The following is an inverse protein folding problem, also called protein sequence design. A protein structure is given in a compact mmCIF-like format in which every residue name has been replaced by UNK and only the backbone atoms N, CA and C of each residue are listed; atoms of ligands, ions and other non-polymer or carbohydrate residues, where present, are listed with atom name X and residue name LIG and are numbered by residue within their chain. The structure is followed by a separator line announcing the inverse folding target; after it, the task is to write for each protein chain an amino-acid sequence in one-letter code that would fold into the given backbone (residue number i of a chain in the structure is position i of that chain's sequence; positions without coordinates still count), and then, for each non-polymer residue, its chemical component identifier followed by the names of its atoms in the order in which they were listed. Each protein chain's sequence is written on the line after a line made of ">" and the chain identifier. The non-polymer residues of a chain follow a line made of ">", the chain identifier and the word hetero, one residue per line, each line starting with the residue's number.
data_IF_335296863971
#
_entry.id   IF_335296863971
#
_cell.length_a   1.000
_cell.length_b   1.000
_cell.length_c   1.000
_cell.angle_alpha   90.00
_cell.angle_beta   90.00
_cell.angle_gamma   90.00
#
_symmetry.space_group_name_H-M   'P 1'
#
loop_
_entity.id
_entity.type
_entity.pdbx_description
1 polymer ?
#
# COMPACT_ATOMS: atom_id res chain seq x y z
N UNK A 1 -1.65 17.82 -14.79
CA UNK A 1 -0.65 17.88 -15.94
C UNK A 1 -0.20 17.32 -17.36
N UNK A 2 -0.23 17.92 -18.39
CA UNK A 2 -0.72 17.12 -19.88
C UNK A 2 0.64 15.54 -19.72
N UNK A 3 0.18 15.14 -20.18
CA UNK A 3 0.66 13.54 -19.84
C UNK A 3 1.72 13.78 -21.16
N UNK A 4 3.01 14.19 -20.39
CA UNK A 4 4.50 13.41 -21.05
C UNK A 4 4.94 12.47 -21.14
N UNK A 5 4.50 11.90 -19.82
CA UNK A 5 5.06 10.46 -20.03
C UNK A 5 3.97 8.99 -19.66
N UNK A 6 4.11 8.30 -19.61
CA UNK A 6 3.20 7.41 -20.06
C UNK A 6 3.23 6.58 -18.44
N UNK A 7 4.74 6.16 -17.78
CA UNK A 7 4.71 5.64 -16.92
C UNK A 7 6.35 6.41 -16.11
N UNK A 8 6.22 6.56 -15.01
CA UNK A 8 7.54 6.86 -13.94
C UNK A 8 7.89 6.06 -13.19
N UNK A 9 9.23 6.25 -12.96
CA UNK A 9 9.81 5.29 -11.78
C UNK A 9 10.62 6.42 -10.66
N UNK A 10 10.24 6.32 -9.53
CA UNK A 10 11.07 7.27 -9.01
C UNK A 10 11.65 6.23 -7.51
N UNK A 11 13.00 6.13 -7.24
CA UNK A 11 13.65 5.41 -6.68
C UNK A 11 13.57 5.36 -5.17
N UNK A 12 13.61 6.68 -4.78
CA UNK A 12 13.43 7.36 -3.53
C UNK A 12 12.31 7.32 -2.62
N UNK A 13 11.01 7.37 -3.63
CA UNK A 13 9.98 6.77 -3.24
C UNK A 13 9.73 5.95 -2.72
N UNK A 14 7.72 5.41 -1.99
CA UNK A 14 7.17 4.58 -0.96
C UNK A 14 7.70 4.42 0.19
N UNK A 15 7.57 5.55 0.68
CA UNK A 15 7.99 6.07 2.13
C UNK A 15 6.20 5.58 2.86
N UNK A 16 6.08 4.30 2.78
CA UNK A 16 4.59 3.72 2.87
C UNK A 16 4.12 3.49 4.86
N UNK A 17 5.49 3.87 5.66
CA UNK A 17 4.98 3.81 7.00
C UNK A 17 4.63 4.87 7.68
N UNK A 18 4.94 5.90 7.00
CA UNK A 18 4.60 6.69 7.91
C UNK A 18 3.31 7.48 7.96
N UNK A 19 2.90 7.84 9.48
CA UNK A 19 1.14 7.64 9.55
C UNK A 19 1.01 9.82 9.61
N UNK A 20 -0.44 9.81 9.58
CA UNK A 20 -0.88 11.03 9.88
C UNK A 20 0.09 12.00 10.42
N UNK A 21 -0.17 11.16 11.54
CA UNK A 21 0.43 12.39 13.54
C UNK A 21 2.16 11.40 13.85
N UNK A 22 3.06 10.95 12.52
CA UNK A 22 4.10 10.30 13.38
C UNK A 22 4.53 9.77 12.30
N UNK A 23 6.41 9.61 12.63
CA UNK A 23 7.27 8.64 11.68
C UNK A 23 7.21 7.34 11.88
N UNK A 24 7.38 6.42 11.41
CA UNK A 24 7.35 5.15 11.69
C UNK A 24 8.13 4.39 10.37
N UNK A 25 9.34 3.44 10.83
CA UNK A 25 9.43 2.25 9.96
C UNK A 25 10.82 3.75 9.07
N UNK A 26 11.45 4.19 9.29
CA UNK A 26 12.39 4.90 8.03
C UNK A 26 11.48 6.15 7.42
N UNK A 27 10.34 5.88 7.67
CA UNK A 27 9.48 6.72 7.03
C UNK A 27 8.83 8.67 7.79
N UNK A 28 9.68 9.85 7.07
CA UNK A 28 9.08 10.44 7.64
C UNK A 28 7.61 11.54 7.55
N UNK A 29 7.72 10.90 5.96
CA UNK A 29 6.64 11.86 4.79
C UNK A 29 5.85 9.99 3.95
N UNK A 30 4.97 10.24 4.38
CA UNK A 30 3.96 9.44 3.16
C UNK A 30 3.87 10.10 2.04
N UNK A 31 4.88 10.06 1.20
CA UNK A 31 4.94 10.68 -0.42
C UNK A 31 3.64 9.80 -1.33
N UNK A 32 3.40 8.65 -1.42
CA UNK A 32 2.47 7.80 -1.33
C UNK A 32 0.99 8.50 -1.52
N UNK A 33 0.34 8.57 -0.17
CA UNK A 33 -0.88 9.38 0.34
C UNK A 33 -1.07 10.70 0.09
N UNK A 34 0.23 11.25 -0.13
CA UNK A 34 0.57 13.20 -0.54
C UNK A 34 0.04 12.84 -2.19
N UNK A 35 0.96 11.57 -2.91
CA UNK A 35 0.60 12.11 -4.25
C UNK A 35 -0.75 11.26 -4.55
N UNK A 36 -1.29 10.30 -4.30
CA UNK A 36 -3.05 10.17 -3.84
C UNK A 36 -3.85 11.46 -4.16
N UNK A 37 -3.85 12.19 -3.02
CA UNK A 37 -4.32 13.48 -2.70
C UNK A 37 -4.30 14.32 -3.58
N UNK A 38 -3.32 14.51 -4.05
CA UNK A 38 -2.51 15.26 -4.91
C UNK A 38 -2.95 15.24 -6.35
N UNK A 39 -3.30 14.04 -6.74
CA UNK A 39 -4.19 13.64 -7.91
C UNK A 39 -5.28 13.68 -7.86
N UNK A 40 -6.38 13.35 -6.65
CA UNK A 40 -7.08 13.38 -6.85
C UNK A 40 -7.78 14.89 -6.54
N UNK A 41 -7.48 16.05 -6.23
CA UNK A 41 -7.74 17.20 -5.72
C UNK A 41 -7.11 18.07 -7.27
N UNK A 42 -6.11 18.14 -7.61
CA UNK A 42 -5.31 18.82 -8.85
C UNK A 42 -5.77 18.26 -9.89
N UNK A 43 -6.06 16.60 -10.47
CA UNK A 43 -6.67 15.91 -11.81
C UNK A 43 -8.12 15.74 -11.65
N UNK A 44 -8.68 15.71 -10.75
CA UNK A 44 -9.64 14.70 -10.83
C UNK A 44 -9.86 13.42 -10.91
N UNK A 45 -8.64 12.54 -11.38
CA UNK A 45 -8.61 11.45 -11.16
C UNK A 45 -8.96 10.31 -10.21
N UNK A 46 -9.14 9.21 -10.56
CA UNK A 46 -9.78 8.85 -9.29
C UNK A 46 -11.00 7.55 -9.89
N UNK A 47 -10.75 6.26 -9.65
CA UNK A 47 -10.48 5.30 -8.49
C UNK A 47 -8.69 5.23 -8.83
N UNK A 48 -7.81 5.06 -7.57
CA UNK A 48 -6.90 4.82 -7.56
C UNK A 48 -6.40 3.36 -6.76
N UNK A 49 -5.44 2.60 -7.63
CA UNK A 49 -4.98 1.44 -7.28
C UNK A 49 -3.83 1.68 -6.94
N UNK A 50 -3.07 1.41 -5.88
CA UNK A 50 -2.63 1.51 -5.10
C UNK A 50 -1.59 -0.37 -4.98
N UNK A 51 -0.64 -0.93 -5.19
CA UNK A 51 -0.28 -2.09 -4.74
C UNK A 51 1.46 -1.81 -4.47
N UNK A 52 1.39 -2.68 -3.17
CA UNK A 52 2.72 -2.46 -2.53
C UNK A 52 3.19 -3.76 -2.39
N UNK A 53 4.53 -3.73 -2.83
CA UNK A 53 5.39 -5.47 -2.71
C UNK A 53 6.42 -5.10 -2.17
N UNK A 54 6.73 -4.28 -1.38
CA UNK A 54 7.74 -4.29 0.07
C UNK A 54 7.26 -5.48 0.82
N UNK A 55 8.47 -5.73 1.44
CA UNK A 55 8.07 -7.23 2.41
C UNK A 55 7.38 -6.67 3.67
N UNK A 56 7.46 -5.00 4.15
CA UNK A 56 6.35 -4.60 5.25
C UNK A 56 5.12 -4.20 4.69
N UNK A 57 4.40 -4.35 5.72
CA UNK A 57 3.21 -3.92 5.79
C UNK A 57 2.76 -2.32 5.50
N UNK A 58 2.36 -2.00 4.38
CA UNK A 58 1.95 -0.47 4.23
C UNK A 58 0.99 0.35 5.03
N UNK A 59 1.08 0.20 6.67
CA UNK A 59 0.43 0.59 7.41
C UNK A 59 0.01 1.92 7.24
N UNK A 60 1.11 2.85 7.09
CA UNK A 60 0.86 4.21 6.73
C UNK A 60 -0.16 4.66 5.93
N UNK A 61 -0.16 4.10 4.78
CA UNK A 61 -1.09 4.22 3.28
C UNK A 61 -2.36 3.69 3.43
N UNK A 62 -2.30 2.36 4.34
CA UNK A 62 -3.42 1.85 4.29
C UNK A 62 -4.42 2.24 5.56
N UNK A 63 -4.02 2.11 6.48
CA UNK A 63 -4.86 3.07 7.41
C UNK A 63 -5.25 4.91 7.34
N UNK A 64 -4.21 5.47 6.25
CA UNK A 64 -4.62 7.26 5.90
C UNK A 64 -6.18 6.67 4.76
N UNK A 65 -6.20 5.49 4.35
CA UNK A 65 -6.98 5.46 3.15
C UNK A 65 -7.87 3.92 3.62
N UNK A 66 -7.78 3.21 4.67
CA UNK A 66 -8.53 2.29 5.42
C UNK A 66 -10.50 2.43 5.08
N UNK A 67 -10.68 3.60 5.11
CA UNK A 67 -12.23 4.28 5.27
C UNK A 67 -12.78 4.32 3.62
N UNK A 68 -11.45 4.66 3.00
CA UNK A 68 -11.84 5.64 1.28
C UNK A 68 -12.18 4.66 0.16
N UNK A 69 -12.88 4.31 -0.36
CA UNK A 69 -13.67 3.47 -1.30
C UNK A 69 -12.80 3.97 -2.98
N UNK A 70 -12.38 5.07 -3.23
CA UNK A 70 -12.09 5.65 -3.88
C UNK A 70 -10.34 5.85 -4.19
N UNK A 71 -9.64 4.62 -2.90
CA UNK A 71 -8.14 4.03 -3.21
C UNK A 71 -8.70 2.59 -2.84
N UNK A 72 -8.25 1.63 -3.86
CA UNK A 72 -7.84 0.33 -4.20
C UNK A 72 -6.60 -0.13 -3.77
N UNK A 73 -6.59 -0.71 -2.43
CA UNK A 73 -5.54 -1.08 -1.96
C UNK A 73 -4.99 -2.83 -1.86
N UNK A 74 -3.87 -3.16 -2.44
CA UNK A 74 -3.31 -4.64 -2.55
C UNK A 74 -1.92 -4.86 -2.12
N UNK A 75 -1.24 -5.37 -0.67
CA UNK A 75 -0.14 -5.49 -0.31
C UNK A 75 0.06 -6.64 -0.01
N UNK A 76 1.28 -6.79 -0.45
CA UNK A 76 1.94 -8.22 -0.22
C UNK A 76 2.74 -8.12 0.55
N UNK A 77 2.87 -8.57 1.74
CA UNK A 77 3.91 -8.24 2.96
C UNK A 77 4.54 -9.83 3.60
N UNK A 78 5.75 -10.17 4.45
CA UNK A 78 5.60 -10.93 5.38
C UNK A 78 4.30 -10.75 6.59
N UNK A 79 4.51 -11.95 7.02
CA UNK A 79 3.36 -11.98 7.75
C UNK A 79 3.09 -10.91 9.47
N UNK A 80 4.39 -10.55 9.91
CA UNK A 80 5.01 -9.74 11.35
C UNK A 80 6.05 -10.66 11.62
N UNK A 81 6.23 -11.79 11.34
CA UNK A 81 7.03 -12.91 12.06
C UNK A 81 8.47 -11.85 12.56
N UNK A 82 9.11 -11.44 11.58
CA UNK A 82 10.16 -10.87 11.82
C UNK A 82 10.31 -9.61 11.14
N UNK A 83 9.36 -8.62 10.41
CA UNK A 83 9.94 -7.20 9.85
C UNK A 83 8.42 -6.97 10.80
N UNK A 84 8.81 -5.35 11.17
CA UNK A 84 8.13 -4.69 11.84
C UNK A 84 7.30 -3.70 10.40
N UNK A 85 6.13 -3.42 10.79
CA UNK A 85 5.20 -3.06 11.79
C UNK A 85 4.77 -4.82 12.35
N UNK A 86 4.16 -5.24 13.24
CA UNK A 86 3.01 -5.81 13.93
C UNK A 86 1.99 -5.39 13.29
N UNK A 87 1.32 -5.48 12.52
CA UNK A 87 -0.12 -4.65 11.64
C UNK A 87 0.03 -5.35 10.40
N UNK A 88 -1.06 -5.83 10.05
CA UNK A 88 -1.45 -6.25 8.42
C UNK A 88 -1.66 -8.28 8.93
N UNK A 89 -1.42 -8.49 9.86
CA UNK A 89 -1.65 -10.47 10.58
C UNK A 89 -2.71 -10.52 10.42
N UNK A 90 -2.94 -11.42 8.97
CA UNK A 90 -3.83 -11.79 8.58
C UNK A 90 -4.49 -10.94 7.44
N UNK A 91 -5.64 -12.06 7.03
CA UNK A 91 -6.38 -10.94 5.76
C UNK A 91 -7.69 -10.64 6.27
N UNK A 92 -7.88 -10.30 7.34
CA UNK A 92 -9.05 -9.47 8.13
C UNK A 92 -9.16 -8.47 7.95
N UNK A 93 -8.01 -7.45 7.58
CA UNK A 93 -8.43 -5.99 7.50
C UNK A 93 -8.64 -5.72 6.05
N UNK A 94 -9.73 -5.50 6.00
CA UNK A 94 -10.11 -5.07 4.25
C UNK A 94 -10.76 -4.40 4.26
N UNK A 95 -10.65 -3.21 5.40
CA UNK A 95 -11.25 -1.54 5.26
C UNK A 95 -12.25 -1.72 5.95
N UNK A 96 -12.96 -0.14 6.91
CA UNK A 96 -14.03 0.03 7.56
C UNK A 96 -14.81 0.41 6.76
N UNK A 97 -14.42 1.51 5.65
CA UNK A 97 -15.67 1.80 4.77
C UNK A 97 -15.79 1.34 3.29
N UNK A 98 -14.58 0.96 2.83
CA UNK A 98 -14.04 0.46 1.47
C UNK A 98 -13.86 -0.95 1.88
N UNK A 99 -14.86 -1.95 2.07
CA UNK A 99 -14.55 -3.48 2.44
C UNK A 99 -14.66 -4.34 1.58
N UNK A 100 -13.40 -5.12 1.17
CA UNK A 100 -12.77 -5.74 -0.57
C UNK A 100 -12.07 -4.67 -1.18
N UNK A 101 -11.75 -3.37 -1.09
CA UNK A 101 -11.00 -2.79 -1.83
C UNK A 101 -9.50 -2.46 -1.01
N UNK A 102 -9.31 -2.87 -0.04
CA UNK A 102 -8.66 -3.62 0.64
C UNK A 102 -7.88 -4.55 0.99
N UNK A 103 -6.85 -5.30 0.20
CA UNK A 103 -6.40 -6.50 0.35
C UNK A 103 -5.17 -6.80 0.99
N UNK A 104 -4.96 -6.95 2.42
CA UNK A 104 -3.60 -7.63 3.13
C UNK A 104 -3.67 -8.79 2.30
N UNK A 105 -2.37 -9.19 2.33
CA UNK A 105 -2.06 -10.79 1.62
C UNK A 105 -0.49 -10.73 2.21
N UNK A 106 -0.75 -11.01 3.84
CA UNK A 106 0.07 -11.86 4.39
C UNK A 106 0.97 -13.16 3.73
N UNK A 107 2.15 -13.20 4.05
CA UNK A 107 3.27 -14.09 3.21
C UNK A 107 4.13 -14.60 4.27
N UNK A 108 3.80 -16.14 4.06
CA UNK A 108 5.13 -16.62 5.42
C UNK A 108 6.47 -16.04 5.30
N UNK A 109 7.48 -16.18 6.05
CA UNK A 109 8.81 -15.46 6.07
C UNK A 109 9.74 -16.32 5.45
N UNK A 110 10.65 -16.17 4.15
CA UNK A 110 10.73 -16.86 3.59
C UNK A 110 10.23 -17.04 2.03
N UNK A 111 9.19 -16.18 1.99
CA UNK A 111 8.33 -16.75 0.88
C UNK A 111 9.19 -16.04 -0.79
N UNK A 112 9.53 -17.13 -1.33
CA UNK A 112 10.30 -16.93 -2.50
C UNK A 112 8.93 -16.66 -3.87
N UNK A 113 9.89 -16.28 -4.60
CA UNK A 113 8.93 -16.18 -6.13
C UNK A 113 7.46 -17.11 -6.63
N UNK A 114 8.32 -18.52 -5.92
CA UNK A 114 7.06 -19.57 -6.00
C UNK A 114 5.75 -18.76 -5.71
N UNK A 115 5.60 -18.68 -4.20
CA UNK A 115 5.04 -18.23 -3.40
C UNK A 115 4.57 -16.54 -3.95
N UNK A 116 5.20 -15.93 -4.34
CA UNK A 116 5.11 -14.56 -4.61
C UNK A 116 4.04 -14.74 -5.91
N UNK A 117 4.40 -15.65 -7.24
CA UNK A 117 3.95 -15.99 -7.85
C UNK A 117 2.06 -16.90 -8.18
N UNK A 118 2.26 -17.59 -7.02
CA UNK A 118 0.69 -18.29 -6.42
C UNK A 118 -0.33 -16.69 -6.46
N UNK A 119 0.22 -16.28 -5.25
CA UNK A 119 -0.46 -14.86 -5.65
C UNK A 119 -1.20 -14.29 -6.95
N UNK A 120 -0.03 -13.71 -7.46
CA UNK A 120 -0.54 -12.94 -8.66
C UNK A 120 -1.77 -13.31 -9.38
N UNK A 121 -0.85 -15.25 -9.98
CA UNK A 121 -1.96 -16.09 -9.94
C UNK A 121 -3.40 -16.71 -9.59
N UNK A 122 -3.87 -16.34 -8.59
CA UNK A 122 -5.42 -16.53 -7.59
C UNK A 122 -6.18 -15.05 -8.03
N UNK A 123 -6.00 -14.10 -8.72
CA UNK A 123 -6.55 -12.87 -9.00
C UNK A 123 -7.41 -13.09 -10.59
#
# INVERSE_FOLDING_TARGET
>A
MAAQVRRAFVPIAGLHHAARDGAAGFCIFNDIGVVIELLRRRHGLGPIAYVDIDAHHGDGVFYAFESDPGVIFADLHEDGHFPLPRHGQGRAETGRGGQGLKLNIPLPPGADDDAFAAVLAAG
#
